data_IF_972088407020
#
_entry.id   IF_972088407020
#
_cell.length_a   1.000
_cell.length_b   1.000
_cell.length_c   1.000
_cell.angle_alpha   90.00
_cell.angle_beta   90.00
_cell.angle_gamma   90.00
#
_symmetry.space_group_name_H-M   'P 1'
#
loop_
_entity.id
_entity.type
_entity.pdbx_description
1 polymer ?
#
# COMPACT_ATOMS: atom_id res chain seq x y z
N UNK A 1 20.49 -6.80 3.26
CA UNK A 1 19.29 -7.56 3.86
C UNK A 1 20.23 -8.57 4.85
N UNK A 2 21.40 -7.82 5.75
CA UNK A 2 21.25 -8.74 6.83
C UNK A 2 20.96 -8.78 8.24
N UNK A 3 19.93 -7.79 8.45
CA UNK A 3 19.01 -7.85 9.67
C UNK A 3 17.75 -7.42 9.66
N UNK A 4 16.74 -8.58 8.64
CA UNK A 4 15.36 -8.25 8.55
C UNK A 4 15.12 -9.00 9.40
N UNK A 5 13.67 -8.76 9.94
CA UNK A 5 13.18 -10.28 10.53
C UNK A 5 12.31 -10.97 9.67
N UNK A 6 12.54 -12.21 10.20
CA UNK A 6 12.93 -13.50 9.34
C UNK A 6 11.02 -13.92 9.03
N UNK A 7 10.05 -13.04 9.71
CA UNK A 7 8.75 -13.48 9.41
C UNK A 7 8.49 -12.73 7.93
N UNK A 8 9.08 -11.22 7.69
CA UNK A 8 8.72 -10.43 6.48
C UNK A 8 9.84 -11.21 5.22
N UNK A 9 10.72 -12.37 5.57
CA UNK A 9 11.32 -12.69 4.39
C UNK A 9 10.99 -14.41 4.49
N UNK A 10 11.91 -15.14 4.56
CA UNK A 10 11.61 -16.40 4.60
C UNK A 10 10.53 -17.20 5.56
N UNK A 11 9.70 -16.16 6.30
CA UNK A 11 8.62 -17.16 6.44
C UNK A 11 7.73 -16.49 6.13
N UNK A 12 7.58 -15.54 5.26
CA UNK A 12 6.54 -14.42 4.56
C UNK A 12 5.40 -15.32 4.38
N UNK A 13 5.43 -16.67 3.53
CA UNK A 13 4.47 -17.68 3.15
C UNK A 13 3.57 -18.37 4.71
N UNK A 14 3.73 -17.76 5.64
CA UNK A 14 2.53 -18.03 6.71
C UNK A 14 1.64 -16.57 7.13
N UNK A 15 2.47 -15.57 6.54
CA UNK A 15 1.36 -14.28 6.30
C UNK A 15 0.20 -14.51 6.08
N UNK A 16 -0.69 -15.07 5.47
CA UNK A 16 -2.47 -15.68 4.78
C UNK A 16 -2.47 -15.91 6.54
N UNK A 17 -1.89 -16.28 7.50
CA UNK A 17 -2.22 -17.16 8.33
C UNK A 17 -2.49 -16.32 9.24
N UNK A 18 -2.02 -14.88 9.71
CA UNK A 18 -2.26 -14.00 10.35
C UNK A 18 -3.95 -12.76 9.97
N UNK A 19 -5.02 -13.92 10.07
CA UNK A 19 -6.35 -13.20 10.40
C UNK A 19 -6.78 -12.96 8.61
N UNK A 20 -8.52 -13.15 8.27
CA UNK A 20 -8.62 -12.27 7.14
C UNK A 20 -8.58 -10.90 7.02
N UNK A 21 -7.86 -11.00 5.77
CA UNK A 21 -8.26 -9.46 5.11
C UNK A 21 -9.34 -8.58 4.73
N UNK A 22 -10.20 -10.11 4.38
CA UNK A 22 -11.34 -9.01 4.40
C UNK A 22 -12.42 -8.39 5.68
N UNK A 23 -12.38 -9.35 6.21
CA UNK A 23 -13.15 -9.42 7.66
C UNK A 23 -12.37 -8.56 8.75
N UNK A 24 -11.31 -9.41 9.25
CA UNK A 24 -10.62 -8.83 10.86
C UNK A 24 -10.06 -7.16 10.19
N UNK A 25 -9.10 -6.43 9.18
CA UNK A 25 -8.74 -5.28 9.12
C UNK A 25 -9.54 -4.68 8.07
N UNK A 26 -11.06 -5.27 7.98
CA UNK A 26 -11.78 -3.89 7.65
C UNK A 26 -12.10 -2.73 8.69
N UNK A 27 -12.57 -3.41 9.43
CA UNK A 27 -12.83 -2.44 11.13
C UNK A 27 -11.96 -1.28 11.12
N UNK A 28 -10.48 -1.85 11.26
CA UNK A 28 -9.59 -0.66 11.18
C UNK A 28 -9.43 0.50 10.33
N UNK A 29 -9.71 -0.26 8.99
CA UNK A 29 -9.19 0.48 7.88
C UNK A 29 -10.51 1.29 7.50
N UNK A 30 -11.92 1.40 7.99
CA UNK A 30 -13.26 2.37 7.73
C UNK A 30 -13.01 3.05 8.80
N UNK A 31 -12.67 2.74 10.16
CA UNK A 31 -12.23 3.60 11.30
C UNK A 31 -11.16 4.78 10.75
N UNK A 32 -10.21 4.43 9.64
CA UNK A 32 -8.95 5.23 9.57
C UNK A 32 -9.40 5.99 8.18
N UNK A 33 -10.43 5.51 7.11
CA UNK A 33 -10.80 6.22 6.19
C UNK A 33 -11.40 6.99 6.40
N UNK A 34 -12.74 7.03 7.71
CA UNK A 34 -13.34 7.80 8.46
C UNK A 34 -12.86 9.37 9.15
N UNK A 35 -11.46 8.72 9.74
CA UNK A 35 -10.39 9.72 10.52
C UNK A 35 -9.95 10.94 9.34
N UNK A 36 -9.59 10.18 7.97
CA UNK A 36 -8.99 10.79 7.07
C UNK A 36 -10.39 11.78 6.56
N UNK A 37 -11.38 11.50 6.36
CA UNK A 37 -12.87 12.24 5.82
C UNK A 37 -13.12 13.24 6.84
N UNK A 38 -12.64 13.18 7.58
CA UNK A 38 -13.27 13.85 8.57
C UNK A 38 -12.17 14.87 9.01
N UNK A 39 -10.85 14.82 9.12
CA UNK A 39 -9.77 15.88 9.56
C UNK A 39 -9.14 16.30 8.24
N UNK A 40 -9.29 15.65 7.18
CA UNK A 40 -8.12 16.40 6.02
C UNK A 40 -8.57 17.60 5.45
N UNK A 41 -7.57 18.86 5.65
CA UNK A 41 -7.92 19.60 5.03
C UNK A 41 -8.63 19.82 3.65
N UNK A 42 -7.96 19.00 2.49
CA UNK A 42 -8.29 18.97 1.81
C UNK A 42 -8.98 17.39 1.13
N UNK A 43 -9.31 16.93 0.47
CA UNK A 43 -9.94 15.84 -0.68
C UNK A 43 -9.17 14.80 -0.64
N UNK A 44 -8.80 13.78 0.11
CA UNK A 44 -7.49 12.78 0.15
C UNK A 44 -8.33 11.40 -1.35
N UNK A 45 -7.19 11.74 -2.24
CA UNK A 45 -7.75 10.78 -3.16
C UNK A 45 -6.81 9.53 -3.31
N UNK A 46 -5.33 9.75 -2.93
CA UNK A 46 -4.61 8.68 -2.90
C UNK A 46 -3.49 8.76 -1.38
N UNK A 47 -3.31 7.18 -1.02
CA UNK A 47 -2.60 6.94 0.04
C UNK A 47 -1.86 6.23 -0.38
N UNK A 48 -0.28 6.52 0.61
CA UNK A 48 0.83 5.85 0.87
C UNK A 48 1.04 4.86 1.99
N UNK A 49 0.82 3.02 1.80
CA UNK A 49 0.90 2.66 2.98
C UNK A 49 2.28 2.35 3.05
N UNK A 50 2.62 2.78 4.26
CA UNK A 50 4.34 2.69 4.78
C UNK A 50 4.21 1.19 5.20
N UNK A 51 5.20 0.33 5.08
CA UNK A 51 5.22 -1.29 5.54
C UNK A 51 4.25 -1.90 5.49
N UNK A 52 3.45 -1.45 4.41
CA UNK A 52 2.47 -2.24 3.90
C UNK A 52 1.99 -3.91 3.99
N UNK A 53 3.33 -4.51 3.85
CA UNK A 53 3.55 -6.27 4.11
C UNK A 53 2.69 -6.45 3.22
N UNK A 54 2.28 -7.58 3.01
CA UNK A 54 1.20 -8.80 2.44
C UNK A 54 0.27 -8.03 2.08
N UNK A 55 -0.45 -6.60 2.23
CA UNK A 55 -1.16 -5.83 1.87
C UNK A 55 -2.88 -5.91 2.07
N UNK A 56 -3.15 -6.82 3.55
CA UNK A 56 -4.16 -6.70 4.05
C UNK A 56 -5.08 -5.20 4.54
N UNK A 57 -4.22 -4.53 4.48
CA UNK A 57 -4.65 -2.90 4.80
C UNK A 57 -4.77 -2.20 3.21
N UNK A 58 -4.12 -2.67 2.44
CA UNK A 58 -4.27 -1.89 0.84
C UNK A 58 -5.48 -2.65 0.73
N UNK A 59 -5.89 -4.08 0.78
CA UNK A 59 -7.21 -4.30 -0.08
C UNK A 59 -8.23 -3.41 0.72
N UNK A 60 -8.42 -3.36 1.90
CA UNK A 60 -9.89 -2.29 2.36
C UNK A 60 -9.84 -0.79 1.87
N UNK A 61 -8.73 -0.46 2.12
CA UNK A 61 -8.29 0.93 1.52
C UNK A 61 -8.51 1.28 0.55
N UNK A 62 -7.94 0.31 -0.15
CA UNK A 62 -8.08 0.50 -1.95
C UNK A 62 -9.94 0.86 -2.40
N UNK A 63 -10.58 0.34 -1.56
CA UNK A 63 -11.92 0.84 -1.87
C UNK A 63 -12.81 2.30 -1.84
N UNK A 64 -11.59 2.94 -0.71
CA UNK A 64 -12.22 4.33 -0.48
C UNK A 64 -11.11 5.13 -1.38
N UNK A 65 -10.23 4.65 -1.63
CA UNK A 65 -8.53 5.91 -2.03
C UNK A 65 -7.84 4.66 -3.40
N UNK A 66 -7.36 5.39 -3.74
CA UNK A 66 -5.95 5.31 -4.76
C UNK A 66 -4.92 5.19 -3.90
N UNK A 67 -4.44 2.90 -3.83
CA UNK A 67 -3.41 2.74 -2.83
C UNK A 67 -1.87 2.84 -3.94
N UNK A 68 -0.94 3.64 -3.21
CA UNK A 68 0.50 2.72 -3.23
C UNK A 68 0.96 2.26 -1.73
N UNK A 69 1.68 0.88 -2.07
CA UNK A 69 2.24 0.36 -0.73
C UNK A 69 3.63 0.47 -1.25
N UNK A 70 4.13 0.15 -0.23
CA UNK A 70 5.36 0.71 0.26
C UNK A 70 6.28 -0.63 1.06
N UNK A 71 6.99 -1.36 1.32
CA UNK A 71 7.41 -2.65 1.80
C UNK A 71 9.26 -2.83 1.44
N UNK A 72 9.84 -2.88 2.75
CA UNK A 72 11.46 -3.62 2.53
C UNK A 72 11.34 -4.46 2.08
N UNK A 73 9.97 -5.64 2.17
CA UNK A 73 10.65 -7.32 1.49
C UNK A 73 9.78 -7.26 0.49
N UNK A 74 10.34 -7.91 -0.70
CA UNK A 74 9.90 -8.68 -1.63
C UNK A 74 9.01 -9.55 -1.70
N UNK A 75 9.52 -10.42 -0.62
CA UNK A 75 8.61 -11.41 -0.17
C UNK A 75 6.96 -11.51 0.12
N UNK A 76 6.68 -10.13 0.96
CA UNK A 76 5.48 -9.52 1.17
C UNK A 76 5.05 -8.54 0.02
N UNK A 77 5.79 -8.35 -0.86
CA UNK A 77 5.28 -7.34 -1.62
C UNK A 77 4.62 -8.32 -2.75
N UNK A 78 5.21 -9.36 -3.08
CA UNK A 78 4.62 -10.82 -3.71
C UNK A 78 2.96 -11.30 -3.43
N UNK A 79 3.14 -11.44 -2.25
CA UNK A 79 1.76 -11.54 -1.72
C UNK A 79 1.08 -10.66 -1.54
N UNK A 80 1.28 -9.31 -0.95
CA UNK A 80 0.41 -8.20 -1.72
C UNK A 80 0.30 -7.86 -3.01
N UNK A 81 0.80 -7.96 -4.01
CA UNK A 81 0.44 -7.83 -5.13
C UNK A 81 -0.96 -8.72 -5.92
N UNK A 82 -0.45 -10.29 -4.71
CA UNK A 82 -1.46 -11.69 -5.77
C UNK A 82 -2.83 -11.48 -4.96
N UNK A 83 -2.81 -10.52 -3.50
CA UNK A 83 -4.16 -10.02 -2.73
C UNK A 83 -4.69 -8.84 -3.02
N UNK A 84 -4.40 -7.79 -3.72
CA UNK A 84 -4.80 -6.38 -4.81
C UNK A 84 -4.44 -6.43 -6.25
N UNK A 85 -4.40 -7.38 -6.94
CA UNK A 85 -3.60 -7.20 -7.81
C UNK A 85 -3.99 -5.84 -9.07
N UNK A 86 -4.58 -4.88 -8.97
CA UNK A 86 -5.09 -3.70 -9.33
C UNK A 86 -4.43 -1.89 -8.47
N UNK A 87 -3.57 -2.75 -7.63
CA UNK A 87 -2.90 -1.68 -6.59
C UNK A 87 -1.84 -1.58 -6.74
N UNK A 88 -0.70 -0.56 -6.79
CA UNK A 88 1.01 -0.37 -6.67
C UNK A 88 1.78 -0.29 -5.50
N UNK A 89 2.77 -1.19 -5.92
CA UNK A 89 3.51 -1.64 -4.93
C UNK A 89 4.63 -1.25 -5.54
N UNK A 90 5.26 -0.39 -4.45
CA UNK A 90 6.69 -0.06 -4.51
C UNK A 90 7.57 -0.83 -3.59
N UNK A 91 8.81 -1.40 -3.88
CA UNK A 91 9.79 -1.87 -2.49
C UNK A 91 10.72 -0.74 -2.48
N UNK A 92 11.12 -0.59 -0.73
CA UNK A 92 12.17 0.28 -0.56
C UNK A 92 11.85 0.51 1.06
N UNK A 93 13.18 0.93 1.08
CA UNK A 93 13.53 1.57 2.86
C UNK A 93 12.90 2.91 3.11
N UNK A 94 11.54 2.56 3.79
CA UNK A 94 10.70 4.02 4.55
C UNK A 94 11.78 4.89 5.00
N UNK A 95 12.84 4.78 5.29
CA UNK A 95 13.77 6.14 5.82
C UNK A 95 14.21 6.60 4.62
N UNK A 96 14.42 5.98 3.48
CA UNK A 96 15.56 5.91 2.38
C UNK A 96 14.69 6.30 1.08
N UNK A 97 13.09 5.95 0.97
CA UNK A 97 12.40 6.34 -0.15
C UNK A 97 12.15 7.49 -0.66
N UNK A 98 12.87 7.75 -2.18
CA UNK A 98 12.89 9.16 -2.70
C UNK A 98 11.55 8.99 -3.41
N UNK A 99 10.63 8.39 -2.76
CA UNK A 99 8.88 8.49 -3.02
C UNK A 99 8.52 10.54 -3.25
N UNK A 100 8.73 10.79 -4.14
CA UNK A 100 7.63 12.08 -4.21
C UNK A 100 6.16 11.98 -4.94
N UNK A 101 5.31 12.49 -4.15
CA UNK A 101 3.98 12.41 -4.57
C UNK A 101 4.01 12.88 -6.02
N UNK A 102 3.37 12.39 -7.02
CA UNK A 102 3.24 12.65 -8.24
C UNK A 102 1.92 12.81 -8.74
N UNK A 103 1.42 14.31 -8.97
CA UNK A 103 0.84 14.67 -9.37
C UNK A 103 0.17 14.61 -11.50
N UNK A 104 -0.48 13.76 -11.27
CA UNK A 104 -0.82 13.59 -12.70
C UNK A 104 -0.49 14.31 -13.55
N UNK A 105 -0.53 14.26 -14.61
CA UNK A 105 -0.08 15.38 -15.89
C UNK A 105 -1.27 15.07 -16.22
N UNK A 106 -2.47 16.24 -16.41
CA UNK A 106 -3.38 15.94 -17.10
C UNK A 106 -3.16 15.76 -18.70
N UNK A 107 -2.17 15.86 -19.12
CA UNK A 107 -2.17 15.56 -20.35
C UNK A 107 -1.53 14.42 -20.64
N UNK A 108 -0.97 13.58 -19.98
CA UNK A 108 -0.81 11.86 -20.14
C UNK A 108 -2.07 11.65 -20.89
N UNK A 109 -1.42 10.01 -21.24
CA UNK A 109 -2.34 9.58 -22.11
C UNK A 109 -2.58 8.26 -21.53
N UNK A 110 -1.76 8.15 -20.52
CA UNK A 110 -2.44 6.86 -19.79
C UNK A 110 -3.30 6.80 -18.66
N UNK A 111 -4.37 5.66 -18.28
CA UNK A 111 -5.56 6.29 -17.82
C UNK A 111 -4.67 6.42 -16.45
N UNK A 112 -5.95 7.52 -15.36
CA UNK A 112 -5.30 8.03 -13.97
C UNK A 112 -4.70 6.37 -13.25
N UNK A 113 -5.40 5.14 -13.93
CA UNK A 113 -5.49 3.90 -12.96
C UNK A 113 -3.68 3.00 -12.91
N UNK A 114 -3.84 3.54 -14.14
CA UNK A 114 -2.33 3.23 -14.95
C UNK A 114 -0.81 3.90 -14.63
N UNK A 115 -0.90 4.80 -13.50
CA UNK A 115 -0.24 5.54 -13.27
C UNK A 115 0.01 6.05 -11.40
N UNK A 116 1.41 5.63 -11.32
CA UNK A 116 1.73 5.45 -9.65
C UNK A 116 1.28 7.07 -9.27
N UNK A 117 0.82 7.19 -8.50
CA UNK A 117 0.65 8.57 -7.57
C UNK A 117 1.69 8.85 -6.62
N UNK A 118 3.35 8.04 -6.64
CA UNK A 118 4.28 8.09 -6.52
C UNK A 118 5.14 8.03 -7.26
N UNK A 119 6.02 8.71 -7.77
CA UNK A 119 7.25 8.15 -8.72
C UNK A 119 8.30 7.82 -7.66
N UNK A 120 8.68 6.98 -8.34
CA UNK A 120 10.44 6.18 -7.83
C UNK A 120 11.53 6.87 -8.66
N UNK A 121 12.09 7.76 -7.94
CA UNK A 121 13.64 8.58 -8.70
C UNK A 121 14.18 7.22 -9.66
#
# INVERSE_FOLDING_TARGET
MKDTCHLYTGLAWLWPMWGDAAAEYAHYCRHVSGLIRQYAKRLVATLLDIGCGGGKNVLNLSQDFDITGLDLSHAMLAQAKELNPDCVFVQGDMFRCGLTPYVADPKSALAPSEQSCFAVP
#
